data_IF_969710502515
#
_entry.id   IF_969710502515
#
_cell.length_a   1.000
_cell.length_b   1.000
_cell.length_c   1.000
_cell.angle_alpha   90.00
_cell.angle_beta   90.00
_cell.angle_gamma   90.00
#
_symmetry.space_group_name_H-M   'P 1'
#
loop_
_entity.id
_entity.type
_entity.pdbx_description
1 polymer ?
#
# COMPACT_ATOMS: atom_id res chain seq x y z
N UNK A 1 -15.05 10.90 28.85
CA UNK A 1 -15.66 11.76 27.39
C UNK A 1 -14.18 11.69 26.54
N UNK A 2 -13.55 12.83 26.83
CA UNK A 2 -12.42 13.13 26.51
C UNK A 2 -11.31 12.27 25.69
N UNK A 3 -11.00 11.27 26.54
CA UNK A 3 -10.42 10.66 26.28
C UNK A 3 -10.56 9.28 25.13
N UNK A 4 -12.19 9.08 25.31
CA UNK A 4 -12.85 8.36 24.29
C UNK A 4 -12.97 8.32 22.68
N UNK A 5 -12.48 10.14 22.93
CA UNK A 5 -12.77 10.80 21.68
C UNK A 5 -11.17 10.75 21.03
N UNK A 6 -10.21 10.64 21.83
CA UNK A 6 -8.80 11.07 21.32
C UNK A 6 -8.36 9.34 20.88
N UNK A 7 -8.61 8.44 21.53
CA UNK A 7 -8.63 6.80 21.03
C UNK A 7 -9.49 6.58 20.02
N UNK A 8 -10.54 6.75 19.71
CA UNK A 8 -11.54 7.01 18.81
C UNK A 8 -10.33 7.35 16.99
N UNK A 9 -10.03 8.53 17.42
CA UNK A 9 -9.02 8.83 16.66
C UNK A 9 -7.93 8.62 16.12
N UNK A 10 -7.34 8.10 16.89
CA UNK A 10 -6.02 7.64 16.86
C UNK A 10 -6.33 6.01 16.48
N UNK A 11 -7.68 5.79 16.70
CA UNK A 11 -7.64 4.51 15.70
C UNK A 11 -8.35 4.13 14.45
N UNK A 12 -8.73 5.54 13.83
CA UNK A 12 -9.25 5.59 12.92
C UNK A 12 -7.89 6.49 12.10
N UNK A 13 -6.79 6.61 12.41
CA UNK A 13 -6.01 7.19 11.47
C UNK A 13 -4.20 6.21 12.00
N UNK A 14 -5.29 4.93 12.52
CA UNK A 14 -4.06 3.47 12.14
C UNK A 14 -3.37 3.12 10.66
N UNK A 15 -4.38 3.06 9.71
CA UNK A 15 -3.16 2.94 8.48
C UNK A 15 -2.88 4.07 8.25
N UNK A 16 -3.36 5.37 8.43
CA UNK A 16 -2.25 6.68 7.81
C UNK A 16 -0.90 5.96 8.67
N UNK A 17 -0.85 5.83 10.03
CA UNK A 17 0.30 6.05 10.98
C UNK A 17 1.32 4.63 10.76
N UNK A 18 0.54 3.48 9.77
CA UNK A 18 1.29 2.17 9.78
C UNK A 18 1.79 2.18 8.34
N UNK A 19 0.67 3.04 7.46
CA UNK A 19 1.69 3.75 6.38
C UNK A 19 3.41 4.09 6.50
N UNK A 20 2.95 5.21 7.29
CA UNK A 20 4.16 5.94 7.38
C UNK A 20 5.27 5.56 8.13
N UNK A 21 5.08 4.65 8.82
CA UNK A 21 5.94 3.68 10.37
C UNK A 21 6.62 2.54 9.05
N UNK A 22 6.03 2.16 8.00
CA UNK A 22 6.47 1.29 6.97
C UNK A 22 7.30 1.82 6.02
N UNK A 23 7.27 3.00 5.58
CA UNK A 23 7.92 4.06 4.93
C UNK A 23 9.24 4.42 5.65
N UNK A 24 9.13 4.41 6.77
CA UNK A 24 10.52 4.96 7.50
C UNK A 24 11.17 3.78 7.87
N UNK A 25 10.59 2.42 7.97
CA UNK A 25 11.22 1.47 9.03
C UNK A 25 11.88 0.94 7.56
N UNK A 26 12.87 0.22 7.21
CA UNK A 26 13.80 -0.06 5.78
C UNK A 26 13.61 -2.22 6.92
N UNK A 27 12.22 -2.28 6.34
CA UNK A 27 11.71 -3.72 6.53
C UNK A 27 12.29 -4.06 5.54
N UNK A 28 12.78 -3.60 4.40
CA UNK A 28 13.91 -4.34 3.22
C UNK A 28 15.07 -4.66 4.16
N UNK A 29 15.01 -6.07 4.62
CA UNK A 29 15.58 -7.49 4.52
C UNK A 29 17.06 -7.20 4.56
N UNK A 30 17.46 -7.34 5.53
CA UNK A 30 18.91 -7.94 5.78
C UNK A 30 17.92 -8.95 6.49
N UNK A 31 17.43 -10.04 5.88
CA UNK A 31 16.76 -11.02 6.05
C UNK A 31 17.72 -11.81 4.67
N UNK A 32 18.67 -12.66 5.09
CA UNK A 32 19.93 -13.25 5.13
C UNK A 32 19.30 -14.03 3.78
N UNK A 33 19.84 -14.09 2.35
CA UNK A 33 19.49 -14.67 1.35
C UNK A 33 18.26 -16.03 1.03
N UNK A 34 18.27 -16.34 1.51
CA UNK A 34 16.94 -17.20 2.31
C UNK A 34 15.55 -17.25 1.64
N UNK A 35 15.15 -15.92 2.31
CA UNK A 35 14.05 -15.28 2.60
C UNK A 35 13.73 -13.79 1.64
N UNK A 36 14.89 -13.25 0.77
CA UNK A 36 14.77 -12.40 -0.69
C UNK A 36 13.62 -12.74 -1.42
N UNK A 37 13.48 -14.07 -1.67
CA UNK A 37 12.76 -14.30 -2.53
C UNK A 37 11.01 -14.51 -2.39
N UNK A 38 10.73 -14.46 -0.55
CA UNK A 38 9.47 -14.07 -0.11
C UNK A 38 8.87 -12.81 0.47
N UNK A 39 9.86 -11.90 -0.39
CA UNK A 39 9.83 -10.41 -0.35
C UNK A 39 8.34 -10.10 -0.59
N UNK A 40 7.46 -9.49 -0.22
CA UNK A 40 6.53 -8.89 -0.49
C UNK A 40 6.01 -7.46 -0.18
N UNK A 41 5.14 -6.52 -0.62
CA UNK A 41 5.12 -5.27 -0.84
C UNK A 41 3.89 -4.61 -0.07
N UNK A 42 4.06 -4.75 1.38
CA UNK A 42 2.69 -4.39 2.38
C UNK A 42 1.98 -3.32 2.10
N UNK A 43 2.98 -2.07 2.00
CA UNK A 43 2.46 -1.17 1.85
C UNK A 43 1.40 -0.66 0.69
N UNK A 44 1.66 -1.52 -0.26
CA UNK A 44 1.07 -1.30 -1.67
C UNK A 44 -0.22 -2.21 -1.40
N UNK A 45 -0.48 -3.29 -0.62
CA UNK A 45 -1.91 -3.49 0.09
C UNK A 45 -2.77 -2.40 0.91
N UNK A 46 -1.85 -2.11 1.98
CA UNK A 46 -2.57 -1.04 2.78
C UNK A 46 -3.11 0.34 1.80
N UNK A 47 -2.09 0.84 0.97
CA UNK A 47 -2.52 1.30 -0.15
C UNK A 47 -4.09 1.21 -1.01
N UNK A 48 -3.79 0.53 -1.50
CA UNK A 48 -5.01 -0.11 -2.17
C UNK A 48 -6.09 -0.37 -1.04
N UNK A 49 -6.13 -1.12 -0.09
CA UNK A 49 -7.32 -1.29 0.37
C UNK A 49 -8.18 -0.06 1.42
N UNK A 50 -7.61 0.59 1.55
CA UNK A 50 -7.46 1.78 2.44
C UNK A 50 -7.93 2.80 1.69
N UNK A 51 -7.66 2.78 0.64
CA UNK A 51 -7.93 4.37 -0.52
C UNK A 51 -9.56 3.31 -1.23
N UNK A 52 -9.18 2.37 -1.22
CA UNK A 52 -10.76 1.82 -1.56
C UNK A 52 -12.06 1.86 -0.21
N UNK A 53 -11.64 1.78 1.08
CA UNK A 53 -12.51 1.22 2.09
C UNK A 53 -12.59 2.66 2.31
N UNK A 54 -11.55 4.11 2.87
CA UNK A 54 -11.72 5.21 3.61
C UNK A 54 -10.52 6.20 2.71
N UNK A 55 -10.75 6.68 1.54
CA UNK A 55 -10.16 7.55 1.19
C UNK A 55 -9.87 9.01 1.81
N UNK A 56 -11.46 9.55 2.67
CA UNK A 56 -10.77 10.94 3.60
C UNK A 56 -9.98 10.40 4.06
N UNK A 57 -9.24 9.15 4.77
CA UNK A 57 -8.26 8.62 5.54
C UNK A 57 -6.53 8.55 4.67
N UNK A 58 -7.04 7.70 3.88
CA UNK A 58 -5.87 7.55 3.01
C UNK A 58 -5.96 8.50 1.65
N UNK A 59 -5.75 9.98 1.55
CA UNK A 59 -5.82 10.52 0.53
C UNK A 59 -4.76 10.98 -0.24
N UNK A 60 -4.62 10.95 -1.46
CA UNK A 60 -3.45 10.60 -2.08
C UNK A 60 -2.36 12.00 -2.07
N UNK A 61 -2.17 13.24 -1.29
CA UNK A 61 -1.35 13.84 -0.65
C UNK A 61 -0.66 13.03 0.47
N UNK A 62 -1.27 11.94 1.43
CA UNK A 62 -0.42 11.59 2.17
C UNK A 62 0.02 10.27 1.70
N UNK A 63 -0.38 9.69 1.07
CA UNK A 63 0.10 8.44 -0.09
C UNK A 63 1.11 8.90 -0.57
N UNK A 64 1.20 10.06 -1.36
CA UNK A 64 2.26 10.52 -2.06
C UNK A 64 3.59 11.00 -1.47
N UNK A 65 3.55 11.43 0.10
CA UNK A 65 4.57 11.62 0.84
C UNK A 65 4.65 10.38 1.82
N UNK A 66 4.07 9.39 2.12
CA UNK A 66 4.53 8.05 2.01
C UNK A 66 5.86 7.59 1.46
N UNK A 67 5.68 7.45 0.20
CA UNK A 67 6.48 7.59 -0.72
C UNK A 67 7.73 8.16 -1.24
N UNK A 68 7.72 9.80 -0.92
CA UNK A 68 8.92 10.36 -0.80
C UNK A 68 9.48 9.92 0.44
N UNK A 69 9.21 9.21 1.56
CA UNK A 69 10.02 9.29 2.46
C UNK A 69 10.74 7.78 2.55
N UNK A 70 9.87 7.26 1.98
CA UNK A 70 10.44 5.81 1.09
C UNK A 70 11.59 6.00 0.18
N UNK A 71 11.34 6.98 -0.79
CA UNK A 71 12.80 6.92 -1.48
C UNK A 71 14.03 7.89 -0.99
N UNK A 72 13.69 8.15 0.06
CA UNK A 72 14.78 8.97 0.84
C UNK A 72 15.35 7.90 1.61
N UNK A 73 14.11 7.30 2.39
CA UNK A 73 15.20 5.95 3.07
C UNK A 73 15.85 4.57 2.28
N UNK A 74 15.19 4.29 1.38
CA UNK A 74 16.12 3.86 0.47
C UNK A 74 17.14 4.16 -0.52
N UNK A 75 17.28 5.26 -0.31
CA UNK A 75 18.04 6.06 -1.29
C UNK A 75 18.12 6.25 -2.86
N UNK A 76 16.79 6.00 -3.45
CA UNK A 76 16.60 6.28 -4.62
C UNK A 76 16.31 7.57 -5.19
N UNK A 77 15.81 7.83 -6.33
CA UNK A 77 15.55 9.31 -6.78
C UNK A 77 14.24 9.46 -6.36
N UNK A 78 13.93 10.88 -5.87
CA UNK A 78 12.59 10.65 -5.54
C UNK A 78 11.58 10.67 -6.32
N UNK A 79 10.78 10.43 -6.21
CA UNK A 79 9.27 10.21 -6.94
C UNK A 79 8.96 8.47 -7.45
N UNK A 80 10.06 8.10 -7.48
CA UNK A 80 9.75 6.89 -7.67
C UNK A 80 8.93 5.91 -7.15
N UNK A 81 8.76 5.86 -5.85
CA UNK A 81 8.01 4.75 -5.00
C UNK A 81 6.39 5.66 -4.44
N UNK A 82 6.88 7.34 -4.85
CA UNK A 82 5.54 8.24 -4.52
C UNK A 82 4.51 8.46 -5.96
N UNK A 83 5.16 7.75 -7.55
CA UNK A 83 4.37 7.74 -8.47
C UNK A 83 4.04 6.24 -7.88
N UNK A 84 4.69 5.34 -7.85
CA UNK A 84 3.84 3.72 -7.75
C UNK A 84 3.11 3.53 -6.61
N UNK A 85 3.12 4.77 -5.88
CA UNK A 85 1.86 4.16 -4.78
C UNK A 85 0.42 5.05 -5.07
N UNK A 86 1.30 6.34 -5.82
CA UNK A 86 -0.13 6.83 -6.47
C UNK A 86 -0.87 6.01 -7.20
N UNK A 87 -0.39 5.81 -8.02
CA UNK A 87 -1.01 4.46 -8.87
C UNK A 87 -2.29 3.53 -8.57
N UNK A 88 -1.52 3.13 -7.39
CA UNK A 88 -1.94 1.87 -6.55
C UNK A 88 -3.38 2.95 -5.77
N UNK A 89 -3.09 3.61 -5.50
CA UNK A 89 -4.35 4.79 -5.05
C UNK A 89 -4.88 5.39 -5.94
N UNK A 90 -4.89 6.23 -7.06
CA UNK A 90 -5.76 6.20 -8.41
C UNK A 90 -6.48 4.86 -9.05
N UNK A 91 -5.84 3.72 -8.75
CA UNK A 91 -6.78 2.81 -9.10
C UNK A 91 -7.85 2.25 -8.42
N UNK A 92 -7.28 2.22 -7.10
CA UNK A 92 -8.31 2.11 -5.90
C UNK A 92 -9.57 2.85 -5.66
N UNK A 93 -9.26 3.98 -5.87
CA UNK A 93 -10.11 4.96 -6.05
C UNK A 93 -11.25 4.88 -7.10
N UNK A 94 -10.53 4.88 -8.53
CA UNK A 94 -11.70 4.52 -9.99
C UNK A 94 -12.65 3.66 -9.42
N UNK A 95 -11.80 2.34 -9.15
CA UNK A 95 -12.77 1.15 -8.86
C UNK A 95 -13.80 1.32 -8.16
N UNK A 96 -13.59 2.02 -6.88
CA UNK A 96 -14.25 2.58 -5.48
C UNK A 96 -15.77 3.22 -6.29
N UNK A 97 -15.45 4.10 -7.29
CA UNK A 97 -16.10 4.72 -8.03
C UNK A 97 -17.33 4.27 -9.05
N UNK A 98 -16.51 3.12 -9.75
CA UNK A 98 -17.38 2.21 -10.70
C UNK A 98 -17.68 0.94 -9.62
N UNK A 99 -17.47 0.70 -9.02
CA UNK A 99 -18.42 -0.48 -8.05
C UNK A 99 -19.06 -0.22 -6.89
N UNK A 100 -20.63 -0.52 -7.18
CA UNK A 100 -21.18 -0.28 -5.89
C UNK A 100 -21.26 -0.81 -4.99
N UNK A 101 -20.82 -2.54 -5.26
CA UNK A 101 -20.62 -3.62 -3.93
C UNK A 101 -19.27 -4.17 -4.55
N UNK A 102 -18.42 -3.92 -3.57
CA UNK A 102 -16.87 -4.83 -3.60
C UNK A 102 -16.74 -6.36 -3.19
N UNK A 103 -16.62 -7.29 -3.99
CA UNK A 103 -16.02 -8.57 -3.18
C UNK A 103 -14.90 -8.93 -3.60
N UNK A 104 -13.88 -9.93 -2.77
CA UNK A 104 -12.89 -9.93 -2.48
C UNK A 104 -12.04 -10.16 -4.08
N UNK A 105 -13.07 -11.19 -4.21
CA UNK A 105 -12.36 -11.26 -5.74
C UNK A 105 -12.74 -10.40 -6.72
N UNK A 106 -13.55 -9.70 -7.06
CA UNK A 106 -13.07 -8.19 -7.09
C UNK A 106 -11.93 -7.66 -6.82
N UNK A 107 -11.85 -6.95 -5.49
CA UNK A 107 -10.59 -6.11 -4.82
C UNK A 107 -9.37 -7.08 -5.57
N UNK A 108 -9.03 -8.34 -5.49
CA UNK A 108 -8.44 -9.26 -5.47
C UNK A 108 -7.66 -8.63 -7.07
N UNK A 109 -8.83 -9.09 -7.66
CA UNK A 109 -8.45 -8.78 -9.11
C UNK A 109 -7.73 -7.60 -9.85
N UNK A 110 -8.66 -6.87 -9.39
CA UNK A 110 -8.35 -5.19 -9.58
C UNK A 110 -6.95 -4.49 -9.27
N UNK A 111 -6.34 -5.19 -7.80
CA UNK A 111 -5.35 -4.91 -7.14
C UNK A 111 -4.10 -5.79 -8.05
N UNK A 112 -4.46 -6.90 -8.79
CA UNK A 112 -3.28 -7.17 -9.20
C UNK A 112 -2.97 -6.80 -10.65
N UNK A 113 -4.24 -6.35 -11.49
CA UNK A 113 -4.23 -4.99 -12.12
C UNK A 113 -3.00 -3.72 -11.75
N UNK A 114 -3.44 -2.90 -10.49
CA UNK A 114 -3.28 -1.88 -10.06
C UNK A 114 -1.15 -2.11 -10.09
N UNK A 115 -1.18 -2.91 -9.15
CA UNK A 115 0.23 -3.59 -8.77
C UNK A 115 1.22 -3.70 -10.07
N UNK A 116 0.69 -4.33 -11.31
CA UNK A 116 1.18 -4.55 -12.29
C UNK A 116 1.65 -3.16 -13.50
N UNK A 117 0.90 -2.41 -13.46
CA UNK A 117 0.51 -1.16 -13.75
C UNK A 117 1.52 0.12 -12.85
N UNK A 118 1.77 -0.24 -11.57
CA UNK A 118 2.77 0.26 -10.14
C UNK A 118 4.68 -0.17 -10.63
N UNK A 119 4.19 -1.36 -11.08
CA UNK A 119 5.71 -1.91 -11.03
C UNK A 119 6.64 -2.25 -12.34
N UNK A 120 5.53 -1.48 -13.38
CA UNK A 120 5.80 -1.06 -14.86
C UNK A 120 6.21 0.28 -14.78
N UNK A 121 5.67 0.71 -14.21
CA UNK A 121 6.18 2.32 -14.36
C UNK A 121 7.38 2.61 -13.38
N UNK A 122 7.19 1.85 -12.58
CA UNK A 122 8.38 1.92 -11.15
C UNK A 122 9.81 1.32 -11.96
N UNK A 123 9.63 0.41 -12.98
CA UNK A 123 10.77 -0.70 -13.61
C UNK A 123 11.15 0.30 -14.65
N UNK A 124 10.36 1.74 -15.35
CA UNK A 124 10.23 2.15 -16.67
C UNK A 124 11.48 3.60 -16.22
N UNK A 125 10.94 4.15 -15.26
CA UNK A 125 11.17 5.24 -14.18
C UNK A 125 12.64 5.25 -13.90
N UNK A 126 13.06 3.90 -13.20
CA UNK A 126 14.44 3.45 -12.97
C UNK A 126 15.20 2.80 -13.61
N UNK A 127 14.57 2.87 -14.82
CA UNK A 127 15.78 1.93 -16.13
C UNK A 127 16.39 3.73 -16.82
N UNK A 128 15.23 4.37 -17.06
CA UNK A 128 16.03 5.53 -17.40
C UNK A 128 16.22 7.03 -16.34
N UNK A 129 16.31 7.20 -15.02
CA UNK A 129 16.93 7.84 -14.32
C UNK A 129 17.36 7.58 -13.42
N UNK A 130 18.17 5.87 -13.25
CA UNK A 130 18.91 5.41 -12.49
C UNK A 130 19.55 4.66 -13.08
N UNK A 131 21.15 4.46 -12.54
CA UNK A 131 21.78 3.32 -13.20
C UNK A 131 21.95 2.40 -12.62
N UNK A 132 20.81 1.79 -12.04
CA UNK A 132 20.26 0.69 -11.10
C UNK A 132 19.25 0.05 -11.61
N UNK A 133 20.23 -1.33 -11.91
CA UNK A 133 19.88 -2.21 -12.65
C UNK A 133 18.53 -3.35 -11.91
N UNK A 134 17.10 -2.85 -12.17
CA UNK A 134 16.32 -3.43 -11.83
C UNK A 134 16.49 -4.85 -12.31
N UNK A 135 16.30 -5.82 -11.22
CA UNK A 135 16.27 -7.19 -11.01
C UNK A 135 14.96 -8.06 -11.74
N UNK A 136 14.04 -7.62 -13.05
CA UNK A 136 13.30 -8.02 -13.12
C UNK A 136 12.39 -9.42 -12.28
N UNK A 137 13.27 -10.19 -12.05
CA UNK A 137 12.84 -11.31 -12.04
C UNK A 137 12.44 -11.28 -10.28
N UNK A 138 13.29 -10.30 -9.41
CA UNK A 138 13.24 -10.12 -7.97
C UNK A 138 11.48 -9.55 -7.97
N UNK A 139 11.62 -8.38 -8.90
CA UNK A 139 10.41 -7.75 -8.93
C UNK A 139 8.82 -8.72 -9.50
N UNK A 140 9.21 -9.37 -10.42
CA UNK A 140 8.20 -10.63 -10.78
C UNK A 140 7.92 -10.79 -9.36
N UNK A 141 9.08 -12.12 -8.26
CA UNK A 141 8.42 -12.63 -7.47
C UNK A 141 7.63 -11.58 -6.18
N UNK A 142 8.43 -10.42 -5.88
CA UNK A 142 8.10 -9.28 -5.30
C UNK A 142 6.02 -9.32 -5.32
N UNK A 143 6.32 -8.96 -6.71
CA UNK A 143 4.48 -9.09 -7.01
C UNK A 143 3.68 -10.23 -6.77
N UNK A 144 3.62 -11.14 -7.32
CA UNK A 144 3.45 -12.23 -7.09
C UNK A 144 3.19 -12.87 -5.39
N UNK A 145 4.52 -12.80 -4.79
CA UNK A 145 3.89 -13.14 -3.28
C UNK A 145 2.75 -11.84 -2.85
N UNK A 146 3.04 -10.47 -2.97
CA UNK A 146 1.97 -9.72 -2.92
C UNK A 146 0.85 -9.54 -2.93
N UNK A 147 0.44 -10.50 -4.23
CA UNK A 147 -0.82 -10.45 -5.20
C UNK A 147 -1.13 -11.84 -4.07
N UNK A 148 -0.68 -13.14 -3.38
CA UNK A 148 -0.80 -14.33 -3.03
C UNK A 148 -1.39 -13.35 -1.41
N UNK A 149 -0.70 -12.51 -0.65
CA UNK A 149 -0.94 -11.99 0.39
C UNK A 149 -1.81 -11.43 0.84
N UNK A 150 -2.59 -10.45 -0.58
CA UNK A 150 -3.95 -9.70 -0.68
C UNK A 150 -4.71 -9.79 -0.09
N UNK A 151 -5.23 -11.06 -0.03
CA UNK A 151 -6.52 -12.05 0.68
C UNK A 151 -6.49 -11.95 2.07
N UNK A 152 -5.19 -12.47 2.72
CA UNK A 152 -4.71 -12.60 4.49
C UNK A 152 -4.85 -11.07 4.88
N UNK A 153 -4.29 -10.31 4.04
CA UNK A 153 -4.64 -8.41 4.75
C UNK A 153 -5.61 -7.72 4.37
N UNK A 154 -6.26 -8.39 3.56
CA UNK A 154 -7.70 -8.01 3.32
C UNK A 154 -9.08 -8.26 4.30
N UNK A 155 -8.49 -9.79 4.34
CA UNK A 155 -9.60 -10.44 5.45
C UNK A 155 -9.33 -9.14 7.24
N UNK A 156 -7.84 -9.22 7.20
CA UNK A 156 -7.33 -8.59 8.57
C UNK A 156 -7.81 -6.92 8.61
N UNK A 157 -7.58 -6.59 7.62
CA UNK A 157 -8.05 -4.79 7.39
C UNK A 157 -9.79 -4.55 7.15
N UNK A 158 -10.22 -5.80 6.91
CA UNK A 158 -11.95 -5.83 6.98
C UNK A 158 -12.23 -5.45 7.93
N UNK A 159 -11.54 -6.84 9.10
CA UNK A 159 -12.02 -6.86 10.71
C UNK A 159 -11.90 -5.52 10.99
N UNK A 160 -10.83 -5.06 10.66
CA UNK A 160 -9.93 -3.87 11.59
C UNK A 160 -10.94 -2.70 10.78
N UNK A 161 -11.34 -2.59 10.13
CA UNK A 161 -12.56 -1.37 9.56
C UNK A 161 -13.66 -1.66 9.73
N UNK A 162 -14.19 -2.61 10.34
CA UNK A 162 -15.53 -3.29 11.05
C UNK A 162 -15.55 -2.76 12.57
N UNK A 163 -14.64 -2.61 13.21
CA UNK A 163 -13.96 -2.03 14.60
C UNK A 163 -14.24 -0.94 14.59
N UNK A 164 -13.83 0.24 13.62
CA UNK A 164 -14.05 1.45 13.46
C UNK A 164 -15.56 1.74 13.74
N UNK A 165 -16.18 1.17 12.48
CA UNK A 165 -17.43 1.82 12.38
C UNK A 165 -18.07 1.27 13.59
N UNK A 166 -18.19 0.66 14.21
CA UNK A 166 -19.00 0.03 15.13
C UNK A 166 -18.61 1.15 16.51
N UNK A 167 -17.76 1.17 16.72
CA UNK A 167 -17.60 2.45 17.49
C UNK A 167 -17.73 4.16 17.34
N UNK A 168 -18.32 4.28 16.39
CA UNK A 168 -18.94 5.29 15.58
C UNK A 168 -20.40 5.58 15.80
N UNK A 169 -21.15 4.34 16.09
CA UNK A 169 -22.36 4.51 16.68
C UNK A 169 -23.10 4.27 17.97
N UNK A 170 -21.74 4.25 19.14
CA UNK A 170 -21.65 4.34 20.08
C UNK A 170 -21.35 5.65 21.14
#
# INVERSE_FOLDING_TARGET
MRSIRILSKLINLGPLILLYYLSISEIDSHFENYFEILSFNIQLIIIYFWSLKRPEVMGNGHVFFAGIINDVVMGIPLGLSSLSYLIVALTSTYVKNMTVNTSITSDWFTFFVAILFSNLTFSILASNFTDISVQLINLSYNTFFTVIFFPIFWFIFNIYSSLITTGKDA
#
